data_IF_816276130006
#
_entry.id   IF_816276130006
#
_cell.length_a   1.000
_cell.length_b   1.000
_cell.length_c   1.000
_cell.angle_alpha   90.00
_cell.angle_beta   90.00
_cell.angle_gamma   90.00
#
_symmetry.space_group_name_H-M   'P 1'
#
loop_
_entity.id
_entity.type
_entity.pdbx_description
1 polymer ?
#
# COMPACT_ATOMS: atom_id res chain seq x y z
N UNK A 1 15.98 4.30 -21.25
CA UNK A 1 15.71 3.35 -19.54
C UNK A 1 16.94 2.16 -20.28
N UNK A 2 18.36 1.70 -19.74
CA UNK A 2 18.21 0.40 -20.47
C UNK A 2 17.91 -0.56 -19.85
N UNK A 3 17.62 -1.46 -20.96
CA UNK A 3 17.24 -2.66 -20.91
C UNK A 3 17.53 -3.85 -19.62
N UNK A 4 19.09 -3.55 -19.48
CA UNK A 4 19.57 -4.04 -18.40
C UNK A 4 19.36 -3.72 -17.27
N UNK A 5 19.06 -2.53 -16.41
CA UNK A 5 18.43 -2.20 -15.60
C UNK A 5 17.18 -2.29 -14.97
N UNK A 6 16.17 -2.54 -16.54
CA UNK A 6 14.98 -3.09 -15.99
C UNK A 6 14.63 -4.45 -15.61
N UNK A 7 15.72 -5.36 -16.62
CA UNK A 7 15.98 -6.69 -15.59
C UNK A 7 16.01 -7.36 -14.30
N UNK A 8 16.94 -5.97 -13.86
CA UNK A 8 17.71 -6.70 -12.96
C UNK A 8 16.58 -5.80 -11.46
N UNK A 9 15.91 -4.86 -11.89
CA UNK A 9 14.62 -4.27 -11.05
C UNK A 9 13.42 -5.11 -10.98
N UNK A 10 13.77 -6.13 -12.09
CA UNK A 10 12.38 -6.84 -11.95
C UNK A 10 12.36 -8.05 -11.20
N UNK A 11 13.87 -8.41 -11.11
CA UNK A 11 14.29 -9.54 -9.96
C UNK A 11 13.98 -9.54 -8.52
N UNK A 12 14.00 -8.16 -8.41
CA UNK A 12 13.78 -7.72 -6.80
C UNK A 12 12.31 -7.80 -6.49
N UNK A 13 11.85 -8.65 -5.38
CA UNK A 13 10.82 -9.36 -5.16
C UNK A 13 9.17 -7.58 -5.11
N UNK A 14 9.83 -7.22 -4.59
CA UNK A 14 8.97 -5.71 -3.90
C UNK A 14 8.92 -4.54 -5.17
N UNK A 15 9.99 -4.86 -6.09
CA UNK A 15 9.75 -3.66 -7.16
C UNK A 15 9.15 -4.61 -8.49
N UNK A 16 9.81 -5.40 -8.47
CA UNK A 16 9.59 -6.30 -9.72
C UNK A 16 7.67 -6.09 -10.21
N UNK A 17 7.25 -6.44 -8.72
CA UNK A 17 5.78 -6.64 -8.93
C UNK A 17 4.86 -5.77 -9.73
N UNK A 18 5.67 -4.77 -9.29
CA UNK A 18 4.87 -3.38 -9.85
C UNK A 18 4.47 -3.36 -11.43
N UNK A 19 5.98 -4.29 -11.79
CA UNK A 19 5.63 -4.49 -13.61
C UNK A 19 5.41 -5.44 -14.03
N UNK A 20 4.26 -6.31 -12.87
CA UNK A 20 3.44 -7.55 -13.44
C UNK A 20 2.09 -6.75 -13.91
N UNK A 21 2.07 -5.84 -13.54
CA UNK A 21 0.50 -4.89 -13.65
C UNK A 21 0.62 -3.99 -15.18
N UNK A 22 -0.44 -3.81 -15.86
CA UNK A 22 -0.85 -3.44 -17.05
C UNK A 22 -0.56 -2.18 -16.45
N UNK A 23 0.04 -0.90 -17.24
CA UNK A 23 -0.16 0.61 -16.99
C UNK A 23 -1.70 1.11 -16.73
N UNK A 24 -2.59 0.71 -17.59
CA UNK A 24 -4.00 1.00 -16.85
C UNK A 24 -4.78 0.78 -16.02
N UNK A 25 -3.81 -0.70 -15.41
CA UNK A 25 -4.40 -1.04 -13.95
C UNK A 25 -3.75 0.42 -13.09
N UNK A 26 -2.08 0.24 -13.18
CA UNK A 26 -1.48 1.35 -12.19
C UNK A 26 -2.08 2.53 -12.46
N UNK A 27 -2.40 3.20 -13.58
CA UNK A 27 -3.28 4.29 -13.22
C UNK A 27 -4.45 4.28 -12.72
N UNK A 28 -5.02 3.71 -12.59
CA UNK A 28 -6.67 3.40 -11.97
C UNK A 28 -6.32 3.37 -10.58
N UNK A 29 -5.63 2.37 -9.77
CA UNK A 29 -4.95 2.08 -8.38
C UNK A 29 -4.59 3.23 -8.14
N UNK A 30 -3.58 3.98 -8.53
CA UNK A 30 -3.10 5.10 -8.15
C UNK A 30 -4.00 6.14 -7.78
N UNK A 31 -4.97 6.37 -8.65
CA UNK A 31 -6.05 7.54 -8.80
C UNK A 31 -7.09 6.96 -7.49
N UNK A 32 -7.40 5.78 -7.25
CA UNK A 32 -7.95 5.15 -6.07
C UNK A 32 -6.92 5.23 -4.63
N UNK A 33 -5.77 4.94 -4.66
CA UNK A 33 -5.20 5.56 -3.59
C UNK A 33 -5.02 6.52 -3.33
N UNK A 34 -5.01 7.55 -4.16
CA UNK A 34 -4.62 9.00 -3.89
C UNK A 34 -6.12 9.83 -3.14
N UNK A 35 -7.30 9.01 -3.52
CA UNK A 35 -8.64 9.58 -3.09
C UNK A 35 -8.67 8.68 -1.66
N UNK A 36 -8.11 7.34 -1.73
CA UNK A 36 -8.76 7.23 0.00
C UNK A 36 -7.50 7.91 0.63
N UNK A 37 -6.03 8.14 0.77
CA UNK A 37 -5.19 8.11 1.31
C UNK A 37 -5.42 9.40 1.75
N UNK A 38 -5.71 10.42 0.78
CA UNK A 38 -5.82 12.05 1.16
C UNK A 38 -7.42 11.99 1.95
N UNK A 39 -8.71 11.04 1.81
CA UNK A 39 -9.58 11.04 2.64
C UNK A 39 -9.19 10.30 4.55
N UNK A 40 -8.27 9.37 4.51
CA UNK A 40 -7.52 8.66 5.75
C UNK A 40 -6.94 9.72 6.38
N UNK A 41 -6.40 10.51 5.54
CA UNK A 41 -5.38 11.79 6.51
C UNK A 41 -5.69 13.00 6.64
N UNK A 42 -7.14 13.12 6.31
CA UNK A 42 -8.25 14.36 6.63
C UNK A 42 -7.89 14.47 8.36
N UNK A 43 -7.99 13.47 9.90
CA UNK A 43 -7.65 14.32 10.77
C UNK A 43 -5.83 14.87 10.76
N UNK A 44 -5.12 13.63 10.30
CA UNK A 44 -3.73 14.61 10.59
C UNK A 44 -3.64 16.26 9.78
N UNK A 45 -4.70 16.06 8.47
CA UNK A 45 -4.68 17.53 7.71
C UNK A 45 -4.71 18.36 8.58
N UNK A 46 -6.34 18.49 8.92
CA UNK A 46 -6.89 19.38 9.98
C UNK A 46 -6.08 19.80 11.48
N UNK A 47 -5.63 18.46 11.72
CA UNK A 47 -4.85 18.95 12.84
C UNK A 47 -3.55 19.70 12.75
N UNK A 48 -2.34 19.90 11.67
CA UNK A 48 -1.69 20.22 10.89
C UNK A 48 -2.35 22.16 10.63
N UNK A 49 -3.79 22.28 9.95
CA UNK A 49 -4.22 23.69 9.95
C UNK A 49 -4.37 24.10 11.37
N UNK A 50 -5.10 23.13 11.85
CA UNK A 50 -5.96 23.99 13.06
C UNK A 50 -4.07 24.58 13.91
N UNK A 51 -3.32 24.00 14.26
CA UNK A 51 -2.16 24.20 14.58
C UNK A 51 -1.48 25.31 14.44
N UNK A 52 -1.35 25.49 12.82
CA UNK A 52 -0.82 26.53 11.90
C UNK A 52 -1.73 28.05 11.89
N UNK A 53 -2.80 28.09 12.11
CA UNK A 53 -3.97 28.69 11.99
C UNK A 53 -4.08 29.55 13.29
N UNK A 54 -4.43 28.50 14.22
CA UNK A 54 -5.24 28.85 15.19
C UNK A 54 -4.43 28.63 16.55
N UNK A 55 -3.34 27.97 16.56
CA UNK A 55 -2.21 28.11 17.43
C UNK A 55 -1.14 28.96 17.03
N UNK A 56 -0.76 29.79 15.84
CA UNK A 56 -0.06 30.66 15.26
C UNK A 56 1.53 29.44 15.25
N UNK A 57 1.60 28.29 14.97
CA UNK A 57 2.77 27.48 15.15
C UNK A 57 3.29 27.52 13.55
N UNK A 58 4.80 27.72 13.73
CA UNK A 58 5.30 27.59 12.20
C UNK A 58 4.78 26.23 11.46
N UNK A 59 5.00 25.80 10.15
CA UNK A 59 4.31 25.20 9.50
C UNK A 59 5.10 23.74 9.40
N UNK A 60 6.38 23.59 9.72
CA UNK A 60 7.62 23.05 9.90
C UNK A 60 7.67 22.10 11.63
N UNK A 61 6.90 23.38 12.56
CA UNK A 61 6.80 22.80 13.75
C UNK A 61 5.60 22.01 13.95
N UNK A 62 4.12 22.44 13.14
CA UNK A 62 2.60 21.83 13.46
C UNK A 62 3.24 20.59 12.95
N UNK A 63 4.03 20.12 11.55
CA UNK A 63 4.05 19.26 11.28
C UNK A 63 4.77 17.94 11.96
N UNK A 64 6.12 18.47 12.74
CA UNK A 64 6.59 18.18 13.46
C UNK A 64 6.33 17.64 15.02
N UNK A 65 4.93 18.13 15.32
CA UNK A 65 4.57 17.72 16.45
C UNK A 65 3.21 16.89 16.24
N UNK A 66 2.46 17.24 15.05
CA UNK A 66 1.58 16.48 14.34
C UNK A 66 2.20 14.92 13.66
N UNK A 67 3.13 14.45 13.18
CA UNK A 67 3.58 13.58 12.64
C UNK A 67 4.24 13.00 13.43
N UNK A 68 4.00 12.45 15.18
CA UNK A 68 5.11 12.28 15.74
C UNK A 68 5.20 10.72 15.59
N UNK A 69 6.09 9.85 16.11
CA UNK A 69 5.89 8.56 15.47
C UNK A 69 4.78 7.50 16.09
N UNK A 70 3.83 8.01 17.14
CA UNK A 70 2.68 7.03 17.81
C UNK A 70 1.66 7.15 16.55
N UNK A 71 1.79 8.45 15.71
CA UNK A 71 0.76 8.82 14.96
C UNK A 71 0.96 7.91 13.65
N UNK A 72 2.60 8.30 12.96
CA UNK A 72 3.36 7.49 12.23
C UNK A 72 2.48 5.75 12.16
N UNK A 73 2.93 5.42 13.34
CA UNK A 73 2.60 4.06 13.75
C UNK A 73 1.44 3.37 13.05
N UNK A 74 0.53 4.23 13.96
CA UNK A 74 -1.18 3.88 13.64
C UNK A 74 -1.13 4.01 12.65
N UNK A 75 -0.86 4.95 11.45
CA UNK A 75 -1.42 4.96 10.23
C UNK A 75 -0.76 3.96 9.12
N UNK A 76 0.77 3.54 10.02
CA UNK A 76 1.40 2.32 9.28
C UNK A 76 0.70 1.05 9.18
N UNK A 77 -0.10 0.83 10.73
CA UNK A 77 -1.12 -0.65 11.40
C UNK A 77 -2.24 -0.18 10.46
N UNK A 78 -2.96 0.55 10.46
CA UNK A 78 -4.28 1.05 9.63
C UNK A 78 -3.96 0.71 7.92
N UNK A 79 -2.91 1.26 7.37
CA UNK A 79 -2.42 0.39 6.13
C UNK A 79 -2.39 -0.69 5.81
N UNK A 80 -1.28 -1.88 6.46
CA UNK A 80 -0.91 -2.80 6.63
C UNK A 80 -2.23 -3.58 6.70
N UNK A 81 -2.89 -3.17 7.75
CA UNK A 81 -4.58 -4.03 7.96
C UNK A 81 -5.01 -4.72 6.87
N UNK A 82 -5.51 -3.56 5.93
CA UNK A 82 -5.84 -4.28 5.00
C UNK A 82 -5.32 -5.53 3.55
N UNK A 83 -4.06 -4.86 3.63
CA UNK A 83 -2.87 -5.50 2.91
C UNK A 83 -2.36 -6.77 3.69
N UNK A 84 -2.56 -7.42 4.81
CA UNK A 84 -2.33 -8.27 5.69
C UNK A 84 -3.97 -9.23 5.62
N UNK A 85 -5.17 -8.60 5.35
CA UNK A 85 -6.33 -9.45 5.14
C UNK A 85 -6.22 -10.05 4.15
N UNK A 86 -5.49 -9.34 3.06
CA UNK A 86 -5.86 -10.01 1.56
C UNK A 86 -4.49 -10.65 1.24
N UNK A 87 -3.45 -10.85 2.22
CA UNK A 87 -2.68 -11.61 1.96
C UNK A 87 -2.73 -13.11 2.75
N UNK A 88 -3.62 -12.68 3.96
CA UNK A 88 -4.34 -14.24 4.11
C UNK A 88 -5.30 -14.81 3.85
N UNK A 89 -6.15 -13.92 2.79
CA UNK A 89 -7.30 -14.71 2.39
C UNK A 89 -6.80 -15.49 0.86
N UNK A 90 -5.75 -15.04 0.49
CA UNK A 90 -5.10 -15.45 -0.93
C UNK A 90 -3.82 -16.51 -0.12
N UNK A 91 -2.95 -16.45 0.82
CA UNK A 91 -2.38 -17.34 1.13
C UNK A 91 -2.57 -18.41 2.07
N UNK A 92 -3.32 -18.02 2.66
CA UNK A 92 -3.55 -19.14 3.81
C UNK A 92 -4.93 -20.08 3.49
N UNK A 93 -5.67 -19.12 2.35
CA UNK A 93 -7.10 -19.98 1.89
C UNK A 93 -6.95 -19.21 0.75
N UNK A 94 -6.67 -19.90 -0.15
CA UNK A 94 -6.24 -20.06 -1.56
C UNK A 94 -7.77 -20.52 -2.34
N UNK A 95 -8.39 -19.34 -2.93
CA UNK A 95 -9.25 -19.23 -3.53
C UNK A 95 -8.74 -19.00 -5.32
N UNK A 96 -9.15 -19.55 -6.09
CA UNK A 96 -8.30 -20.36 -7.68
C UNK A 96 -8.02 -18.71 -8.10
N UNK A 97 -8.07 -17.84 -7.42
CA UNK A 97 -7.23 -16.41 -8.27
C UNK A 97 -5.97 -16.36 -8.07
N UNK A 98 -5.29 -16.33 -9.26
CA UNK A 98 -3.75 -15.96 -9.70
C UNK A 98 -3.32 -14.80 -8.45
N UNK A 99 -2.13 -14.76 -8.11
CA UNK A 99 -1.56 -14.15 -6.70
C UNK A 99 -0.77 -13.42 -7.34
N UNK A 100 -0.33 -11.69 -7.56
CA UNK A 100 1.02 -11.19 -7.85
C UNK A 100 2.64 -11.27 -7.10
N UNK A 101 3.42 -12.07 -7.97
CA UNK A 101 4.50 -12.31 -7.78
C UNK A 101 5.31 -11.67 -6.73
N UNK A 102 5.68 -12.01 -5.15
CA UNK A 102 6.14 -10.83 -4.04
C UNK A 102 4.76 -10.89 -3.11
N UNK A 103 3.97 -11.45 -3.19
CA UNK A 103 2.79 -11.14 -2.11
C UNK A 103 3.60 -11.62 -0.72
N UNK A 104 3.89 -12.92 -0.45
CA UNK A 104 4.59 -13.40 0.25
C UNK A 104 5.68 -12.45 0.90
N UNK A 105 6.33 -11.65 0.39
CA UNK A 105 7.34 -10.99 0.81
C UNK A 105 7.04 -9.91 1.09
N UNK A 106 5.36 -9.19 1.00
CA UNK A 106 4.92 -8.09 1.41
C UNK A 106 4.29 -8.37 2.96
N UNK A 107 3.85 -9.97 2.50
CA UNK A 107 3.38 -10.51 3.79
C UNK A 107 4.04 -10.27 5.10
N UNK A 108 5.30 -10.97 4.17
CA UNK A 108 6.44 -11.22 5.64
C UNK A 108 7.11 -9.64 6.01
N UNK A 109 7.15 -8.79 5.35
CA UNK A 109 7.72 -7.50 5.45
C UNK A 109 6.74 -6.82 6.15
N UNK A 110 5.43 -7.09 6.23
CA UNK A 110 4.44 -6.32 6.70
C UNK A 110 4.28 -6.37 8.33
N UNK A 111 4.42 -8.21 8.49
CA UNK A 111 4.84 -8.76 9.96
C UNK A 111 5.97 -8.22 10.71
N UNK A 112 6.91 -8.20 10.24
CA UNK A 112 8.47 -7.81 10.61
C UNK A 112 8.15 -6.35 10.99
N UNK A 113 7.28 -5.57 9.98
CA UNK A 113 7.39 -4.37 10.64
C UNK A 113 6.15 -3.38 11.54
N UNK A 114 5.17 -4.59 11.87
CA UNK A 114 4.38 -4.63 13.12
C UNK A 114 4.68 -5.03 14.22
N UNK A 115 5.81 -6.03 13.77
CA UNK A 115 6.51 -6.15 15.34
C UNK A 115 7.27 -5.91 15.67
N UNK A 116 8.34 -5.07 14.94
CA UNK A 116 9.59 -4.06 15.17
C UNK A 116 8.77 -2.60 15.55
N UNK A 117 7.73 -2.36 15.29
CA UNK A 117 6.90 -0.96 15.57
C UNK A 117 6.20 -1.76 17.26
N UNK A 118 5.77 -2.46 17.31
CA UNK A 118 5.30 -2.92 18.40
C UNK A 118 6.44 -3.02 20.13
N UNK A 119 7.55 -3.69 19.47
CA UNK A 119 8.39 -3.58 20.41
C UNK A 119 9.36 -2.09 20.37
N UNK A 120 9.31 -0.76 19.53
CA UNK A 120 9.39 0.23 19.44
C UNK A 120 8.18 1.21 20.91
N UNK A 121 6.54 0.40 20.62
CA UNK A 121 5.73 1.01 21.48
C UNK A 121 5.63 0.63 22.77
N UNK A 122 6.13 -1.21 22.90
CA UNK A 122 6.21 -1.69 24.28
C UNK A 122 7.70 -1.20 25.22
N UNK A 123 8.25 -0.78 24.37
CA UNK A 123 9.77 0.02 25.23
C UNK A 123 9.82 1.22 25.95
N UNK A 124 8.99 1.73 25.82
CA UNK A 124 8.83 3.28 26.41
C UNK A 124 8.81 4.48 25.72
N UNK A 125 8.77 4.82 25.36
CA UNK A 125 8.10 6.23 24.36
C UNK A 125 9.79 7.22 24.03
N UNK A 126 10.33 7.42 25.38
CA UNK A 126 11.25 8.00 25.93
C UNK A 126 12.46 8.64 25.10
N UNK A 127 12.88 7.19 24.92
CA UNK A 127 14.02 7.25 24.00
C UNK A 127 13.95 7.24 22.65
N UNK A 128 12.84 6.22 22.18
CA UNK A 128 12.51 6.52 20.63
C UNK A 128 12.03 7.60 20.05
N UNK A 129 11.56 8.13 20.59
CA UNK A 129 10.98 10.01 20.44
C UNK A 129 11.97 10.88 19.64
N UNK A 130 13.05 10.75 20.77
CA UNK A 130 14.10 11.59 20.30
C UNK A 130 15.32 11.27 19.73
N UNK A 131 15.26 9.98 19.11
CA UNK A 131 16.25 9.90 17.92
C UNK A 131 15.93 10.00 16.79
N UNK A 132 16.89 10.89 15.96
CA UNK A 132 16.78 11.08 14.55
C UNK A 132 16.57 10.26 13.88
N UNK A 133 17.35 8.98 14.31
CA UNK A 133 17.31 7.67 13.30
C UNK A 133 15.85 6.84 13.55
N UNK A 134 15.50 6.73 14.55
CA UNK A 134 14.17 5.63 15.15
C UNK A 134 13.00 7.04 13.72
N UNK A 135 13.27 7.89 13.92
CA UNK A 135 12.18 8.80 13.40
C UNK A 135 12.38 8.24 11.76
N UNK A 136 13.03 8.54 11.36
CA UNK A 136 13.94 8.38 9.48
C UNK A 136 13.22 6.95 9.67
N UNK A 137 13.72 5.82 10.27
CA UNK A 137 12.96 4.46 10.00
C UNK A 137 11.58 4.06 9.62
N UNK A 138 10.54 5.05 11.09
CA UNK A 138 9.32 5.20 10.97
C UNK A 138 8.51 5.56 9.73
N UNK A 139 9.24 6.72 9.48
CA UNK A 139 8.97 7.08 7.82
C UNK A 139 8.93 6.61 6.99
N UNK A 140 10.46 5.54 6.89
CA UNK A 140 10.65 5.12 5.71
C UNK A 140 9.72 3.65 5.91
N UNK A 141 9.23 3.11 6.74
CA UNK A 141 8.03 1.91 7.07
C UNK A 141 7.01 2.73 6.43
N UNK A 142 6.38 3.50 6.80
CA UNK A 142 4.81 4.62 6.54
C UNK A 142 5.35 4.43 4.95
N UNK A 143 6.19 4.97 4.17
CA UNK A 143 6.22 5.30 2.93
C UNK A 143 5.60 4.03 2.19
N UNK A 144 6.79 2.93 2.59
CA UNK A 144 6.65 1.18 1.91
C UNK A 144 5.52 0.67 2.36
N UNK A 145 4.74 1.04 3.54
CA UNK A 145 3.00 0.81 3.94
C UNK A 145 2.23 0.99 2.94
N UNK A 146 2.24 2.80 2.22
CA UNK A 146 1.69 2.94 1.26
C UNK A 146 1.74 2.55 -0.05
N UNK A 147 3.01 2.42 -0.25
CA UNK A 147 3.64 1.41 -2.02
C UNK A 147 3.09 -0.04 -1.53
N UNK A 148 2.78 -0.94 -0.34
CA UNK A 148 2.64 -2.14 -0.31
C UNK A 148 0.79 -1.75 -0.30
N UNK A 149 0.36 -0.97 0.69
CA UNK A 149 -1.68 -0.57 -0.26
C UNK A 149 -1.76 -0.43 -1.50
N UNK A 150 -0.73 0.32 -2.05
CA UNK A 150 -0.86 0.60 -3.98
C UNK A 150 -0.98 -0.76 -4.67
N UNK A 151 0.23 -1.66 -4.26
CA UNK A 151 0.37 -2.93 -5.07
C UNK A 151 -1.27 -3.87 -4.83
N UNK A 152 -1.24 -3.60 -3.61
CA UNK A 152 -2.64 -4.60 -3.36
C UNK A 152 -4.21 -3.86 -3.62
N UNK A 153 -3.99 -2.51 -4.51
CA UNK A 153 -5.43 -1.44 -5.16
C UNK A 153 -5.04 -2.44 -6.41
N UNK A 154 -3.87 -1.94 -6.93
CA UNK A 154 -3.09 -2.78 -8.13
C UNK A 154 -3.97 -4.18 -8.65
N UNK A 155 -3.55 -4.68 -7.35
CA UNK A 155 -3.85 -6.45 -7.77
C UNK A 155 -5.44 -6.33 -7.70
N UNK A 156 -6.58 -5.55 -7.02
CA UNK A 156 -8.06 -5.69 -6.95
C UNK A 156 -8.35 -5.06 -8.18
N UNK A 157 -7.82 -3.98 -8.64
CA UNK A 157 -8.10 -3.68 -10.17
C UNK A 157 -7.62 -4.87 -11.16
N UNK A 158 -6.61 -5.50 -10.90
CA UNK A 158 -6.37 -6.40 -12.10
C UNK A 158 -7.63 -7.17 -12.00
N UNK A 159 -7.98 -8.12 -11.25
CA UNK A 159 -8.18 -9.13 -10.56
C UNK A 159 -9.96 -8.75 -11.43
N UNK A 160 -10.68 -7.23 -11.12
CA UNK A 160 -11.76 -6.46 -11.89
C UNK A 160 -11.43 -6.73 -13.37
N UNK A 161 -10.56 -6.20 -13.89
CA UNK A 161 -10.05 -6.53 -15.19
C UNK A 161 -10.30 -7.98 -16.04
N UNK A 162 -9.28 -8.68 -15.30
CA UNK A 162 -9.87 -10.33 -16.26
C UNK A 162 -10.96 -11.19 -16.02
N UNK A 163 -12.00 -10.45 -14.58
CA UNK A 163 -13.04 -10.81 -14.92
C UNK A 163 -14.05 -10.08 -16.41
N UNK A 164 -13.70 -9.18 -16.19
CA UNK A 164 -14.59 -8.33 -17.24
C UNK A 164 -14.14 -8.85 -18.47
N UNK A 165 -12.89 -9.35 -19.28
CA UNK A 165 -12.10 -9.54 -20.24
C UNK A 165 -12.58 -11.44 -20.25
N UNK A 166 -12.96 -11.79 -19.20
CA UNK A 166 -13.33 -13.70 -19.23
C UNK A 166 -14.59 -13.42 -19.51
N UNK A 167 -15.62 -12.78 -19.11
CA UNK A 167 -16.82 -12.63 -19.04
C UNK A 167 -17.48 -12.11 -20.66
N UNK A 168 -16.74 -11.18 -21.25
CA UNK A 168 -17.05 -10.50 -22.64
C UNK A 168 -16.37 -11.96 -23.69
N UNK A 169 -15.40 -12.77 -23.47
CA UNK A 169 -14.78 -14.10 -24.24
C UNK A 169 -16.13 -15.02 -24.19
N UNK A 170 -16.61 -14.71 -23.18
CA UNK A 170 -17.63 -16.10 -23.16
C UNK A 170 -18.83 -15.92 -23.59
N UNK A 171 -19.46 -14.22 -23.50
CA UNK A 171 -20.29 -13.42 -24.21
C UNK A 171 -20.02 -13.49 -25.83
N UNK A 172 -18.74 -13.79 -26.23
CA UNK A 172 -19.08 -13.72 -27.81
C UNK A 172 -18.41 -15.20 -28.22
N UNK A 173 -17.99 -15.95 -27.46
CA UNK A 173 -18.31 -17.39 -27.97
C UNK A 173 -19.98 -18.20 -27.73
N UNK A 174 -20.65 -17.46 -27.01
CA UNK A 174 -22.15 -18.17 -27.16
C UNK A 174 -22.40 -17.10 -28.24
N UNK A 175 -22.98 -15.89 -28.24
CA UNK A 175 -23.19 -15.11 -29.42
C UNK A 175 -22.75 -15.75 -30.69
N UNK A 176 -21.15 -15.83 -30.84
CA UNK A 176 -20.83 -16.86 -32.30
C UNK A 176 -20.90 -18.39 -32.60
N UNK A 177 -21.64 -18.94 -31.03
CA UNK A 177 -22.47 -20.55 -31.68
C UNK A 177 -23.78 -20.31 -31.73
N UNK A 178 -24.58 -19.13 -31.47
CA UNK A 178 -26.04 -19.33 -31.53
C UNK A 178 -26.44 -18.55 -32.87
N UNK A 179 -25.33 -18.06 -33.73
CA UNK A 179 -25.08 -16.79 -35.13
C UNK A 179 -24.36 -17.81 -36.27
N UNK A 180 -24.10 -18.83 -35.77
CA UNK A 180 -23.41 -19.76 -36.71
C UNK A 180 -23.79 -21.28 -36.40
N UNK A 181 -24.52 -21.28 -35.88
CA UNK A 181 -25.46 -22.92 -35.61
C UNK A 181 -26.76 -22.53 -36.69
#
# INVERSE_FOLDING_TARGET
MNRQILYFIQHIPLFGSVFAFRFAVLRKAFSQLIFVWVLSSLPIIFTIFGAVFFEDKPFDMALLSTLNITILFIYTAAFLAPVIWLCVDRVIYPKTQKVFPGINWIFLVAIIFLIFSSAAWGFGNSKFSSDEFSQKITLTIYFLSVYFWFLTIADSCNAEFDFVSSAREQEDSFINKVTRG
#
